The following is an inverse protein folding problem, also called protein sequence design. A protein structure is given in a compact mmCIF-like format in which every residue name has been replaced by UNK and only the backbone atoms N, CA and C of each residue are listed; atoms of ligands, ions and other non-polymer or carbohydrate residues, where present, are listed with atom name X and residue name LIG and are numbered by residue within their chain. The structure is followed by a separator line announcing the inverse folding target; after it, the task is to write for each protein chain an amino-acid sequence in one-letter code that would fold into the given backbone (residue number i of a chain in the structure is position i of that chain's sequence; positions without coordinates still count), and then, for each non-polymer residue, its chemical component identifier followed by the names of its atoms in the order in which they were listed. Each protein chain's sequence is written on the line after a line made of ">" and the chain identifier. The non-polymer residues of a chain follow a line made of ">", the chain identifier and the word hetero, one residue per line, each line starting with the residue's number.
data_IF_642895032053
#
_entry.id   IF_642895032053
#
_cell.length_a   1.000
_cell.length_b   1.000
_cell.length_c   1.000
_cell.angle_alpha   90.00
_cell.angle_beta   90.00
_cell.angle_gamma   90.00
#
_symmetry.space_group_name_H-M   'P 1'
#
loop_
_entity.id
_entity.type
_entity.pdbx_description
1 polymer ?
#
# COMPACT_ATOMS: atom_id res chain seq x y z
N UNK A 1 -2.60 31.13 -15.91
CA UNK A 1 -3.25 30.35 -14.70
C UNK A 1 -3.40 29.09 -14.86
N UNK A 2 -2.95 28.05 -13.53
CA UNK A 2 -2.95 26.88 -13.64
C UNK A 2 -3.29 25.84 -12.96
N UNK A 3 -3.58 26.36 -12.06
CA UNK A 3 -4.22 26.13 -10.31
C UNK A 3 -5.03 24.92 -10.37
N UNK A 4 -6.09 24.97 -11.23
CA UNK A 4 -7.26 23.85 -11.34
C UNK A 4 -7.14 22.86 -11.73
N UNK A 5 -6.46 22.18 -12.37
CA UNK A 5 -6.04 20.81 -13.31
C UNK A 5 -5.47 19.86 -12.55
N UNK A 6 -5.44 20.07 -10.96
CA UNK A 6 -5.52 18.74 -9.93
C UNK A 6 -6.36 18.19 -8.57
N UNK A 7 -7.70 18.77 -8.69
CA UNK A 7 -8.81 18.46 -8.45
C UNK A 7 -9.43 16.98 -9.04
N UNK A 8 -9.23 16.30 -8.01
CA UNK A 8 -10.23 14.29 -8.35
C UNK A 8 -11.04 14.24 -6.99
N UNK A 9 -12.39 13.87 -7.24
CA UNK A 9 -13.08 13.26 -6.97
C UNK A 9 -13.08 11.77 -6.95
N UNK A 10 -12.59 10.90 -6.22
CA UNK A 10 -12.37 9.46 -6.34
C UNK A 10 -13.62 8.39 -5.10
N UNK A 11 -14.53 7.50 -5.86
CA UNK A 11 -14.47 6.14 -4.64
C UNK A 11 -13.48 5.43 -4.03
N UNK A 12 -13.22 5.71 -3.22
CA UNK A 12 -12.41 4.97 -2.01
C UNK A 12 -12.65 2.87 -1.91
N UNK A 13 -12.16 2.76 -1.66
CA UNK A 13 -12.22 1.34 -1.33
C UNK A 13 -13.48 1.16 -0.01
N UNK A 14 -14.59 0.51 0.18
CA UNK A 14 -16.03 0.46 0.80
C UNK A 14 -16.40 1.57 0.20
N UNK A 15 -16.51 2.18 -0.88
CA UNK A 15 -18.03 3.18 -1.57
C UNK A 15 -17.70 4.45 -0.90
N UNK A 16 -16.60 4.42 -0.10
CA UNK A 16 -16.70 5.82 0.64
C UNK A 16 -15.77 7.20 -0.56
N UNK A 17 -16.28 8.43 -0.51
CA UNK A 17 -16.13 9.67 -1.18
C UNK A 17 -15.19 10.23 -0.63
N UNK A 18 -13.72 10.31 -1.54
CA UNK A 18 -12.73 11.23 -1.56
C UNK A 18 -12.37 11.88 -2.61
N UNK A 19 -11.39 12.90 -1.62
CA UNK A 19 -11.05 14.48 -2.81
C UNK A 19 -9.74 14.29 -2.28
N UNK A 20 -9.11 14.61 -3.88
CA UNK A 20 -8.04 14.80 -3.92
C UNK A 20 -7.40 16.39 -4.64
N UNK A 21 -6.96 16.97 -4.04
CA UNK A 21 -6.38 18.58 -4.19
C UNK A 21 -4.92 18.99 -4.15
N UNK A 22 -4.51 18.84 -5.43
CA UNK A 22 -3.25 19.43 -5.39
C UNK A 22 -2.14 17.80 -4.59
N UNK A 23 -2.54 16.76 -4.98
CA UNK A 23 -1.89 15.39 -4.46
C UNK A 23 -2.45 15.25 -2.77
N UNK A 24 -2.66 15.92 -2.32
CA UNK A 24 -3.58 15.84 -1.17
C UNK A 24 -4.70 15.15 -0.99
N UNK A 25 -5.18 14.31 0.11
CA UNK A 25 -6.12 13.51 0.11
C UNK A 25 -7.21 13.82 1.18
N UNK A 26 -8.31 14.20 1.10
CA UNK A 26 -9.67 14.54 2.09
C UNK A 26 -10.53 13.64 2.22
N UNK A 27 -11.32 13.35 3.04
CA UNK A 27 -12.66 12.74 3.23
C UNK A 27 -13.68 13.58 3.53
N UNK A 28 -14.75 12.88 3.43
CA UNK A 28 -15.69 13.83 3.65
C UNK A 28 -16.32 13.65 4.72
N UNK A 29 -16.45 14.97 5.29
CA UNK A 29 -16.79 14.92 6.85
C UNK A 29 -18.11 15.48 7.04
N UNK A 30 -18.92 16.07 5.97
CA UNK A 30 -20.29 16.98 6.38
C UNK A 30 -21.12 17.56 5.03
N UNK A 31 -21.90 17.14 4.82
CA UNK A 31 -22.40 17.66 3.61
C UNK A 31 -23.42 18.59 4.41
N UNK A 32 -23.43 19.70 3.76
CA UNK A 32 -24.39 21.00 3.83
C UNK A 32 -25.63 20.89 3.28
N UNK A 33 -27.03 21.30 3.90
CA UNK A 33 -28.41 21.49 3.16
C UNK A 33 -28.51 22.21 1.88
N UNK A 34 -27.42 23.00 1.86
CA UNK A 34 -27.02 23.82 0.33
C UNK A 34 -26.23 23.01 -0.86
N UNK A 35 -26.21 21.63 -0.24
CA UNK A 35 -25.49 20.85 -1.59
C UNK A 35 -23.65 20.80 -1.07
N UNK A 36 -23.54 21.71 -0.29
CA UNK A 36 -21.55 22.06 -0.10
C UNK A 36 -21.39 20.75 0.82
N UNK A 37 -20.44 20.19 0.04
CA UNK A 37 -20.20 19.40 1.00
C UNK A 37 -17.83 19.68 1.27
N UNK A 38 -18.46 19.87 2.89
CA UNK A 38 -16.76 20.15 3.60
C UNK A 38 -16.17 18.49 3.75
N UNK A 39 -14.76 18.78 3.53
CA UNK A 39 -13.94 17.94 3.06
C UNK A 39 -12.91 17.84 4.31
N UNK A 40 -12.37 17.19 5.26
CA UNK A 40 -11.29 17.31 6.34
C UNK A 40 -10.13 16.49 5.59
N UNK A 41 -9.04 16.79 5.68
CA UNK A 41 -7.51 16.36 5.68
C UNK A 41 -7.85 15.31 6.32
N UNK A 42 -7.21 14.10 5.54
CA UNK A 42 -6.95 12.65 5.95
C UNK A 42 -5.89 12.79 6.82
N UNK A 43 -4.57 13.49 6.81
CA UNK A 43 -3.99 13.27 8.16
C UNK A 43 -4.47 13.73 9.68
N UNK A 44 -4.62 13.17 10.47
CA UNK A 44 -4.53 13.90 11.90
C UNK A 44 -4.45 14.98 12.00
N UNK A 45 -5.50 15.86 13.20
CA UNK A 45 -4.54 16.88 13.57
C UNK A 45 -3.98 18.14 12.27
N UNK A 46 -4.21 17.64 10.93
CA UNK A 46 -4.30 18.46 9.99
C UNK A 46 -5.63 19.79 10.06
N UNK A 47 -5.72 21.01 9.97
CA UNK A 47 -6.73 22.15 10.30
C UNK A 47 -7.17 22.76 8.71
N UNK A 48 -6.09 21.62 7.91
CA UNK A 48 -6.73 22.36 6.05
C UNK A 48 -7.99 21.40 5.80
N UNK A 49 -9.32 22.00 5.01
CA UNK A 49 -10.17 21.89 4.71
C UNK A 49 -10.76 22.24 3.45
N UNK A 50 -10.92 21.36 2.84
CA UNK A 50 -11.54 21.78 1.26
C UNK A 50 -13.52 22.18 1.23
N UNK A 51 -13.80 22.95 0.56
CA UNK A 51 -15.36 22.45 0.03
C UNK A 51 -15.54 22.48 -1.39
N UNK A 52 -16.53 21.73 -1.49
CA UNK A 52 -17.06 21.06 -2.73
C UNK A 52 -18.50 21.84 -3.31
N UNK A 53 -18.82 21.91 -4.18
CA UNK A 53 -20.16 21.68 -4.64
C UNK A 53 -20.44 21.14 -5.96
N UNK A 54 -21.84 20.47 -6.09
CA UNK A 54 -21.73 19.91 -7.62
C UNK A 54 -20.75 19.18 -8.01
N UNK A 55 -19.80 18.54 -6.84
CA UNK A 55 -18.56 18.16 -7.88
C UNK A 55 -16.92 18.48 -8.00
N UNK A 56 -17.25 19.94 -7.80
CA UNK A 56 -16.50 21.30 -8.36
C UNK A 56 -15.68 21.41 -6.82
N UNK A 57 -14.42 21.93 -6.67
CA UNK A 57 -13.76 22.56 -5.76
C UNK A 57 -13.96 23.83 -5.83
N UNK A 58 -15.03 24.46 -4.91
CA UNK A 58 -15.52 25.55 -4.51
C UNK A 58 -14.78 26.51 -4.00
N UNK A 59 -14.50 25.87 -2.23
CA UNK A 59 -12.90 26.40 -1.79
C UNK A 59 -11.86 25.62 -1.05
N UNK A 60 -10.66 26.21 -0.54
CA UNK A 60 -9.43 25.47 -0.08
C UNK A 60 -9.02 26.40 1.25
N UNK A 61 -9.37 26.01 2.45
CA UNK A 61 -9.29 26.90 3.78
C UNK A 61 -7.76 25.94 4.08
N UNK A 62 -7.25 27.08 4.95
CA UNK A 62 -5.64 26.68 5.85
C UNK A 62 -4.55 26.09 4.97
N UNK A 63 -3.96 25.84 6.06
CA UNK A 63 -2.58 25.14 5.23
C UNK A 63 -2.33 23.29 5.82
N UNK A 64 -1.62 23.03 4.91
CA UNK A 64 -1.09 21.30 5.68
C UNK A 64 0.06 21.60 6.33
N UNK A 65 0.08 21.34 7.80
CA UNK A 65 0.99 21.12 8.71
C UNK A 65 1.84 20.29 8.29
N UNK A 66 1.91 19.25 7.89
CA UNK A 66 2.90 18.36 7.19
C UNK A 66 3.36 18.12 5.84
N UNK A 67 4.54 17.59 5.70
CA UNK A 67 4.97 17.10 4.26
C UNK A 67 4.36 15.96 3.85
N UNK A 68 3.79 14.47 4.40
CA UNK A 68 3.47 13.76 3.72
C UNK A 68 2.10 14.03 2.60
N UNK A 69 2.59 13.15 1.11
CA UNK A 69 0.88 12.26 0.77
C UNK A 69 0.19 11.82 0.96
N UNK A 70 -0.68 12.83 2.43
CA UNK A 70 -1.68 12.02 2.58
C UNK A 70 -2.28 11.12 1.97
N UNK A 71 -2.22 9.63 1.94
CA UNK A 71 -3.30 8.72 0.88
C UNK A 71 -2.80 7.97 0.88
N UNK A 72 -1.54 7.66 0.67
CA UNK A 72 -0.45 6.42 1.11
C UNK A 72 0.05 6.02 2.40
N UNK A 73 -1.02 4.85 2.80
CA UNK A 73 -0.43 4.49 3.64
C UNK A 73 1.00 2.98 2.61
N UNK A 74 2.25 3.77 2.75
CA UNK A 74 2.94 3.27 2.20
C UNK A 74 2.49 1.47 2.28
N UNK A 75 2.56 0.64 1.74
CA UNK A 75 2.36 -0.62 1.58
C UNK A 75 3.71 -1.01 3.00
N UNK A 76 3.49 -1.22 3.83
CA UNK A 76 4.69 -1.31 4.81
C UNK A 76 5.75 -2.27 4.20
N UNK A 77 6.72 -1.95 3.66
CA UNK A 77 7.76 -2.71 2.83
C UNK A 77 7.43 -3.86 3.76
N UNK A 78 7.24 -5.10 2.65
CA UNK A 78 7.42 -6.82 3.04
C UNK A 78 8.43 -6.27 4.39
N UNK A 79 8.50 -7.25 5.58
CA UNK A 79 9.63 -7.56 6.85
C UNK A 79 10.97 -7.76 5.22
N UNK A 80 11.79 -7.56 5.43
CA UNK A 80 13.19 -8.19 4.73
C UNK A 80 12.91 -9.65 4.74
N UNK A 81 13.25 -10.66 4.08
CA UNK A 81 13.33 -12.16 3.70
C UNK A 81 13.65 -12.14 4.72
N UNK A 82 13.66 -13.03 5.75
CA UNK A 82 14.16 -13.97 6.98
C UNK A 82 15.10 -14.54 6.13
N UNK A 83 16.28 -14.82 6.55
CA UNK A 83 17.31 -15.36 6.21
C UNK A 83 16.91 -16.81 5.85
N UNK A 84 17.16 -17.71 5.14
CA UNK A 84 16.77 -19.12 4.75
C UNK A 84 17.14 -20.07 5.98
N UNK A 85 16.02 -20.24 6.69
CA UNK A 85 16.06 -21.38 7.77
C UNK A 85 17.01 -22.30 7.64
N UNK A 86 18.48 -22.96 7.35
CA UNK A 86 19.29 -24.17 6.83
C UNK A 86 18.13 -25.08 7.38
N UNK A 87 17.43 -26.06 6.24
CA UNK A 87 16.52 -27.11 6.87
C UNK A 87 18.38 -27.91 7.17
N UNK A 88 18.12 -28.37 8.32
CA UNK A 88 18.63 -29.86 9.04
C UNK A 88 18.12 -30.80 8.50
N UNK A 89 18.78 -31.21 7.11
CA UNK A 89 19.41 -32.49 6.56
C UNK A 89 19.88 -33.59 7.17
N UNK A 90 19.17 -34.86 7.49
CA UNK A 90 19.58 -35.42 8.64
C UNK A 90 21.33 -35.88 7.71
N UNK A 91 22.04 -36.22 8.16
CA UNK A 91 23.37 -36.69 7.77
C UNK A 91 22.93 -37.86 7.06
N UNK A 92 22.55 -37.69 5.68
CA UNK A 92 23.20 -39.42 5.26
C UNK A 92 24.55 -40.36 5.60
N UNK A 93 24.09 -41.09 5.77
CA UNK A 93 25.43 -42.18 6.16
C UNK A 93 26.25 -42.19 4.79
N UNK A 94 27.50 -41.74 5.35
CA UNK A 94 28.69 -41.78 3.82
C UNK A 94 28.52 -42.93 3.30
N UNK A 95 28.84 -42.72 1.78
CA UNK A 95 28.24 -43.99 0.94
C UNK A 95 30.14 -44.38 1.03
N UNK A 96 30.06 -45.61 1.35
CA UNK A 96 31.26 -46.04 1.10
C UNK A 96 31.57 -46.53 -0.01
N UNK A 97 32.21 -45.59 -0.94
CA UNK A 97 32.54 -46.14 -2.27
C UNK A 97 33.39 -47.18 -2.80
N UNK A 98 34.13 -47.74 -1.65
CA UNK A 98 35.57 -48.52 -2.00
C UNK A 98 34.62 -49.96 -1.41
N UNK A 99 33.36 -50.18 -1.66
CA UNK A 99 32.81 -51.96 -1.95
C UNK A 99 31.72 -51.81 -2.69
N UNK A 100 32.23 -51.06 -4.02
CA UNK A 100 31.34 -51.10 -5.38
C UNK A 100 31.99 -52.21 -6.18
N UNK A 101 31.30 -53.39 -5.99
CA UNK A 101 31.68 -54.56 -6.99
C UNK A 101 30.77 -54.98 -7.68
N UNK A 102 31.38 -54.15 -9.23
CA UNK A 102 30.67 -54.12 -10.43
C UNK A 102 30.77 -55.29 -11.57
N UNK A 103 30.60 -56.71 -10.57
CA UNK A 103 30.32 -57.99 -11.29
C UNK A 103 29.07 -58.54 -10.11
N UNK A 104 28.47 -58.32 -9.55
CA UNK A 104 27.58 -58.48 -8.63
C UNK A 104 26.41 -58.72 -9.30
N UNK A 105 26.06 -58.24 -10.65
CA UNK A 105 25.03 -58.45 -11.56
C UNK A 105 25.25 -59.57 -12.61
N UNK A 106 26.76 -60.76 -12.86
CA UNK A 106 26.92 -61.29 -14.19
C UNK A 106 26.36 -62.63 -13.10
N UNK A 107 25.09 -62.87 -13.77
CA UNK A 107 24.28 -64.34 -13.20
C UNK A 107 25.09 -65.42 -14.07
N UNK A 108 25.72 -65.89 -13.36
CA UNK A 108 26.33 -67.34 -14.84
C UNK A 108 25.50 -68.54 -15.11
N UNK A 109 25.03 -68.78 -16.15
CA UNK A 109 24.73 -69.63 -17.11
C UNK A 109 24.71 -71.09 -16.45
#
# INVERSE_FOLDING_TARGET
>A
MLTEKYVRLCVGPGGRPRLWVRGRSFYAAHTMRSGIVRWRCTMGGCGCKAYTQKGTLHKLVGEHNHAGRCGRRGSRAPPPPSPPEPLLLPRMPRLDFDNFDPSAWLVRY
#
